data_IF_469287082682
#
_entry.id   IF_469287082682
#
_cell.length_a   1.000
_cell.length_b   1.000
_cell.length_c   1.000
_cell.angle_alpha   90.00
_cell.angle_beta   90.00
_cell.angle_gamma   90.00
#
_symmetry.space_group_name_H-M   'P 1'
#
loop_
_entity.id
_entity.type
_entity.pdbx_description
1 polymer ?
#
# COMPACT_ATOMS: atom_id res chain seq x y z
N UNK A 1 17.94 -48.19 8.72
CA UNK A 1 16.88 -46.85 8.78
C UNK A 1 17.94 -45.67 8.87
N UNK A 2 17.42 -45.06 7.39
CA UNK A 2 18.50 -44.24 7.09
C UNK A 2 17.68 -42.90 7.95
N UNK A 3 18.32 -42.62 9.20
CA UNK A 3 17.85 -41.35 10.10
C UNK A 3 18.74 -40.58 9.37
N UNK A 4 19.97 -40.29 8.80
CA UNK A 4 20.49 -39.49 8.39
C UNK A 4 19.73 -38.44 6.59
N UNK A 5 18.92 -39.60 6.09
CA UNK A 5 18.29 -39.71 5.16
C UNK A 5 16.88 -38.60 5.62
N UNK A 6 16.38 -39.05 6.54
CA UNK A 6 14.82 -38.41 7.10
C UNK A 6 15.49 -36.85 7.89
N UNK A 7 17.11 -36.68 8.34
CA UNK A 7 16.90 -35.67 8.94
C UNK A 7 17.07 -34.47 7.59
N UNK A 8 17.86 -35.13 7.02
CA UNK A 8 17.96 -34.23 5.21
C UNK A 8 16.83 -33.79 4.77
N UNK A 9 15.86 -34.26 4.71
CA UNK A 9 14.65 -34.32 4.02
C UNK A 9 14.05 -33.40 4.80
N UNK A 10 13.77 -33.00 6.32
CA UNK A 10 13.19 -32.26 7.28
C UNK A 10 13.34 -31.08 7.13
N UNK A 11 15.11 -30.76 6.98
CA UNK A 11 16.00 -30.03 7.02
C UNK A 11 15.72 -29.16 5.50
N UNK A 12 15.41 -29.60 4.80
CA UNK A 12 15.22 -29.36 3.27
C UNK A 12 14.09 -28.56 3.33
N UNK A 13 12.86 -29.40 3.86
CA UNK A 13 11.44 -29.21 3.85
C UNK A 13 11.12 -28.01 4.35
N UNK A 14 11.54 -27.78 6.02
CA UNK A 14 11.49 -27.10 6.61
C UNK A 14 12.20 -25.34 6.32
N UNK A 15 13.37 -25.73 6.28
CA UNK A 15 14.24 -24.63 5.88
C UNK A 15 13.91 -24.53 4.37
N UNK A 16 13.20 -24.58 3.21
CA UNK A 16 12.46 -24.38 2.17
C UNK A 16 10.98 -23.69 2.63
N UNK A 17 10.11 -24.01 3.27
CA UNK A 17 8.90 -23.87 3.57
C UNK A 17 9.65 -21.95 4.36
N UNK A 18 10.55 -22.18 5.68
CA UNK A 18 11.02 -20.58 6.17
C UNK A 18 11.42 -19.84 5.14
N UNK A 19 12.37 -20.18 4.23
CA UNK A 19 12.76 -19.21 3.25
C UNK A 19 11.54 -18.57 2.58
N UNK A 20 10.67 -18.96 2.14
CA UNK A 20 9.40 -18.74 1.29
C UNK A 20 8.48 -17.89 1.92
N UNK A 21 7.96 -18.20 3.44
CA UNK A 21 7.64 -17.67 3.96
C UNK A 21 8.39 -16.05 4.58
N UNK A 22 9.65 -16.33 4.82
CA UNK A 22 10.82 -15.35 4.81
C UNK A 22 10.69 -13.90 3.94
N UNK A 23 10.67 -15.17 2.55
CA UNK A 23 10.19 -14.18 1.23
C UNK A 23 9.56 -13.18 0.78
N UNK A 24 8.12 -14.10 1.37
CA UNK A 24 6.97 -13.35 1.22
C UNK A 24 6.77 -12.36 1.82
N UNK A 25 7.17 -12.54 3.06
CA UNK A 25 6.98 -11.47 4.28
C UNK A 25 7.82 -10.04 3.74
N UNK A 26 9.14 -10.65 3.67
CA UNK A 26 9.87 -9.41 3.65
C UNK A 26 9.54 -8.91 1.80
N UNK A 27 9.17 -9.65 0.98
CA UNK A 27 8.50 -8.68 -0.55
C UNK A 27 7.17 -7.76 0.11
N UNK A 28 6.52 -8.87 0.78
CA UNK A 28 5.23 -7.81 1.20
C UNK A 28 5.26 -6.34 2.30
N UNK A 29 6.77 -6.36 2.96
CA UNK A 29 7.11 -5.48 3.26
C UNK A 29 7.72 -4.17 2.77
N UNK A 30 8.16 -4.78 1.27
CA UNK A 30 8.97 -3.82 0.82
C UNK A 30 8.37 -3.64 -0.63
N UNK A 31 6.91 -4.17 -0.67
CA UNK A 31 6.07 -3.90 -1.83
C UNK A 31 5.93 -2.19 -1.89
N UNK A 32 6.17 -1.87 -2.82
CA UNK A 32 5.91 -0.34 -2.93
C UNK A 32 4.05 -0.16 -3.10
N UNK A 33 3.30 1.06 -2.44
CA UNK A 33 2.32 0.91 -2.18
C UNK A 33 1.85 0.99 -3.69
N UNK A 34 0.64 0.70 -4.07
CA UNK A 34 -0.04 0.48 -5.52
C UNK A 34 -0.81 2.03 -5.31
N UNK A 35 -0.51 3.11 -6.40
CA UNK A 35 -1.53 4.39 -5.93
C UNK A 35 -2.32 4.07 -7.33
N UNK A 36 -3.50 3.00 -7.94
CA UNK A 36 -4.13 2.82 -8.35
C UNK A 36 -5.35 2.73 -7.98
N UNK A 37 -5.58 3.05 -6.75
CA UNK A 37 -6.61 3.40 -5.53
C UNK A 37 -6.85 4.92 -5.36
N UNK A 38 -5.93 5.68 -5.37
CA UNK A 38 -6.09 6.87 -5.57
C UNK A 38 -6.85 7.63 -7.08
N UNK A 39 -6.72 7.06 -7.98
CA UNK A 39 -7.28 7.79 -9.19
C UNK A 39 -9.28 7.61 -8.89
N UNK A 40 -9.29 5.99 -8.84
CA UNK A 40 -10.50 5.23 -7.79
C UNK A 40 -11.09 6.25 -7.02
N UNK A 41 -10.70 6.76 -6.44
CA UNK A 41 -11.01 7.33 -4.66
C UNK A 41 -10.99 9.08 -5.32
N UNK A 42 -10.58 9.86 -6.15
CA UNK A 42 -10.55 10.93 -6.54
C UNK A 42 -11.36 11.32 -6.56
N UNK A 43 -12.89 10.88 -6.59
CA UNK A 43 -14.17 12.07 -6.43
C UNK A 43 -14.55 11.90 -5.08
N UNK A 44 -14.41 11.07 -4.30
CA UNK A 44 -14.28 11.11 -2.26
C UNK A 44 -13.09 11.75 -1.92
N UNK A 45 -12.44 12.29 -2.32
CA UNK A 45 -10.99 12.89 -2.15
C UNK A 45 -11.63 14.56 -2.12
N UNK A 46 -12.01 14.69 -3.14
CA UNK A 46 -12.57 16.14 -3.49
C UNK A 46 -13.65 16.39 -2.84
N UNK A 47 -14.80 15.65 -2.53
CA UNK A 47 -16.13 15.82 -1.64
C UNK A 47 -15.43 15.62 -0.49
N UNK A 48 -14.84 14.58 0.17
CA UNK A 48 -14.33 14.96 1.91
C UNK A 48 -13.34 16.04 1.64
N UNK A 49 -12.67 16.85 0.52
CA UNK A 49 -12.04 17.84 0.83
C UNK A 49 -13.12 18.96 1.33
N UNK A 50 -13.75 19.42 0.22
CA UNK A 50 -14.99 20.17 0.34
C UNK A 50 -15.70 20.43 1.53
N UNK A 51 -15.84 19.01 1.99
CA UNK A 51 -16.67 18.96 3.29
C UNK A 51 -15.81 19.40 4.71
N UNK A 52 -14.32 19.60 4.52
CA UNK A 52 -13.30 19.73 5.27
C UNK A 52 -13.30 21.66 5.03
N UNK A 53 -13.18 22.04 4.65
CA UNK A 53 -12.85 23.42 3.58
C UNK A 53 -14.36 23.66 2.64
N UNK A 54 -15.51 24.01 3.40
CA UNK A 54 -16.82 24.37 2.59
C UNK A 54 -16.57 25.61 2.05
N UNK A 55 -17.27 26.03 0.64
CA UNK A 55 -17.01 27.33 0.01
C UNK A 55 -17.88 28.00 0.93
N UNK A 56 -17.48 29.46 1.25
CA UNK A 56 -17.66 31.01 2.20
C UNK A 56 -17.39 31.82 1.19
N UNK A 57 -16.80 33.22 2.12
CA UNK A 57 -16.58 34.04 1.21
C UNK A 57 -15.12 34.35 0.63
N UNK A 58 -14.76 33.08 0.66
CA UNK A 58 -13.49 32.12 -0.43
C UNK A 58 -14.08 30.62 -0.62
N UNK A 59 -13.57 30.75 -2.01
CA UNK A 59 -13.72 29.27 -2.93
C UNK A 59 -13.66 28.15 -2.10
N UNK A 60 -14.40 27.08 -2.11
CA UNK A 60 -14.20 26.27 -1.38
C UNK A 60 -13.11 24.73 -1.28
N UNK A 61 -12.58 23.84 -1.09
CA UNK A 61 -11.50 23.18 -1.66
C UNK A 61 -12.44 22.20 -2.97
N UNK A 62 -12.88 22.30 -2.91
CA UNK A 62 -13.37 21.51 -4.64
C UNK A 62 -13.37 22.40 -5.62
N UNK A 63 -13.60 24.09 -6.05
CA UNK A 63 -13.68 25.08 -6.48
C UNK A 63 -12.05 25.41 -6.80
N UNK A 64 -11.20 25.22 -5.40
CA UNK A 64 -9.40 25.52 -5.65
C UNK A 64 -8.92 24.40 -5.93
N UNK A 65 -9.37 23.18 -6.43
CA UNK A 65 -8.97 21.96 -6.62
C UNK A 65 -8.19 21.72 -5.99
N UNK A 66 -8.40 21.20 -4.43
CA UNK A 66 -7.28 20.35 -3.68
C UNK A 66 -7.46 19.69 -3.37
N UNK A 67 -8.57 18.39 -3.95
CA UNK A 67 -8.57 17.38 -4.01
C UNK A 67 -7.32 16.93 -5.25
N UNK A 68 -6.97 17.09 -6.20
CA UNK A 68 -5.85 16.96 -6.91
C UNK A 68 -4.76 17.62 -6.83
N UNK A 69 -4.34 17.92 -5.35
CA UNK A 69 -3.25 18.51 -5.06
C UNK A 69 -3.21 17.45 -4.38
N UNK A 70 -3.74 17.04 -3.22
CA UNK A 70 -3.69 16.42 -1.94
C UNK A 70 -3.23 14.67 -2.72
N UNK A 71 -3.91 14.25 -3.89
CA UNK A 71 -3.40 12.73 -5.14
C UNK A 71 -1.86 13.38 -5.18
N UNK A 72 -2.15 14.76 -5.80
CA UNK A 72 -0.14 14.52 -6.01
C UNK A 72 0.37 14.71 -4.75
N UNK A 73 0.43 15.18 -3.58
CA UNK A 73 1.25 15.05 -2.20
C UNK A 73 1.03 13.47 -2.02
N UNK A 74 0.38 13.34 -2.00
CA UNK A 74 0.61 11.51 -1.38
C UNK A 74 1.19 10.65 -2.83
N UNK A 75 1.72 11.13 -3.98
CA UNK A 75 2.19 10.25 -4.77
C UNK A 75 3.62 10.93 -5.14
N UNK A 76 4.00 12.45 -4.50
CA UNK A 76 4.89 13.11 -4.28
C UNK A 76 5.92 12.44 -2.81
N UNK A 77 4.75 11.99 -1.53
CA UNK A 77 5.61 12.35 -0.46
C UNK A 77 5.82 10.26 0.07
N UNK A 78 5.43 9.37 -0.78
CA UNK A 78 5.96 8.18 -0.84
C UNK A 78 6.82 7.62 -1.27
#
# INVERSE_FOLDING_TARGET
MNRKKAIRNIVLLGGGAAAVLAGWKSYNIFKKPSFSSLEEHQLLIDELAELIIPETTTPGAGKAGVGRFISLMIRECT
#
